data_IF_027434623027
#
_entry.id   IF_027434623027
#
_cell.length_a   1.000
_cell.length_b   1.000
_cell.length_c   1.000
_cell.angle_alpha   90.00
_cell.angle_beta   90.00
_cell.angle_gamma   90.00
#
_symmetry.space_group_name_H-M   'P 1'
#
loop_
_entity.id
_entity.type
_entity.pdbx_description
1 polymer ?
#
# COMPACT_ATOMS: atom_id res chain seq x y z
N UNK A 1 5.33 -11.08 73.17
CA UNK A 1 6.78 -10.87 73.07
C UNK A 1 6.93 -9.43 72.27
N UNK A 2 6.44 -8.18 72.96
CA UNK A 2 7.27 -7.13 73.48
C UNK A 2 8.56 -6.46 72.43
N UNK A 3 8.40 -5.26 72.50
CA UNK A 3 8.42 -4.56 73.01
C UNK A 3 8.95 -3.24 72.09
N UNK A 4 7.49 -2.27 71.79
CA UNK A 4 8.27 -0.52 72.68
C UNK A 4 9.71 0.24 72.31
N UNK A 5 8.94 1.33 71.69
CA UNK A 5 8.72 2.47 72.38
C UNK A 5 9.51 3.77 71.62
N UNK A 6 8.73 5.01 71.03
CA UNK A 6 8.37 5.80 71.25
C UNK A 6 9.60 6.84 71.39
N UNK A 7 10.54 8.00 70.37
CA UNK A 7 10.52 8.78 70.78
C UNK A 7 9.78 10.08 70.25
N UNK A 8 9.19 10.93 70.67
CA UNK A 8 8.87 12.25 70.28
C UNK A 8 9.69 13.20 70.33
N UNK A 9 10.53 14.05 69.78
CA UNK A 9 10.94 15.32 69.63
C UNK A 9 10.74 16.32 68.70
N UNK A 10 10.17 17.49 69.34
CA UNK A 10 9.66 18.83 69.23
C UNK A 10 10.86 19.66 68.55
N UNK A 11 10.88 20.40 67.93
CA UNK A 11 11.96 21.99 67.51
C UNK A 11 11.17 22.44 66.39
N UNK A 12 10.61 23.36 67.09
CA UNK A 12 11.01 24.79 66.68
C UNK A 12 10.80 25.16 65.23
N UNK A 13 9.61 26.40 65.28
CA UNK A 13 9.87 27.38 64.24
C UNK A 13 11.39 28.36 63.89
N UNK A 14 11.46 28.42 62.70
CA UNK A 14 12.34 29.22 62.30
C UNK A 14 11.95 29.97 60.97
N UNK A 15 10.84 30.93 61.13
CA UNK A 15 10.20 31.90 59.72
C UNK A 15 11.56 32.62 59.26
N UNK A 16 12.20 31.96 58.59
CA UNK A 16 13.04 33.09 57.24
C UNK A 16 11.72 33.40 56.14
N UNK A 17 11.69 34.80 55.93
CA UNK A 17 10.97 35.55 55.29
C UNK A 17 12.09 35.70 53.82
N UNK A 18 11.62 34.81 52.70
CA UNK A 18 12.49 35.23 51.61
C UNK A 18 11.47 36.17 50.50
N UNK A 19 12.58 37.24 50.21
CA UNK A 19 11.44 38.14 49.85
C UNK A 19 11.27 37.44 48.33
N UNK A 20 10.16 37.47 47.50
CA UNK A 20 9.69 37.18 46.48
C UNK A 20 10.60 37.68 44.79
N UNK A 21 11.70 37.54 44.40
CA UNK A 21 11.90 38.19 43.09
C UNK A 21 11.18 38.27 41.86
N UNK A 22 10.22 38.46 41.79
CA UNK A 22 9.50 37.93 40.52
C UNK A 22 10.19 38.41 39.30
N UNK A 23 11.10 37.10 39.02
CA UNK A 23 11.32 37.27 37.18
C UNK A 23 10.38 37.09 36.63
N UNK A 24 9.83 38.51 36.00
CA UNK A 24 9.33 38.40 34.88
C UNK A 24 10.24 37.37 33.58
N UNK A 25 9.12 36.49 33.90
CA UNK A 25 9.90 35.58 32.45
C UNK A 25 9.74 36.29 30.76
N UNK A 26 10.64 36.23 30.07
CA UNK A 26 10.40 37.39 28.66
C UNK A 26 8.93 36.24 28.60
N UNK A 27 7.95 37.32 27.72
CA UNK A 27 7.24 36.34 26.70
C UNK A 27 7.58 35.50 26.17
N UNK A 28 6.99 34.57 25.96
CA UNK A 28 6.94 33.53 24.95
C UNK A 28 6.09 33.75 23.74
N UNK A 29 6.72 34.07 22.66
CA UNK A 29 6.76 34.62 21.43
C UNK A 29 5.84 33.10 21.13
N UNK A 30 4.45 33.40 20.85
CA UNK A 30 4.21 32.12 20.05
C UNK A 30 4.40 31.74 18.74
N UNK A 31 5.23 30.69 19.14
CA UNK A 31 5.66 30.32 17.69
C UNK A 31 4.21 30.45 16.58
N UNK A 32 4.88 31.33 15.87
CA UNK A 32 3.94 31.00 14.56
C UNK A 32 3.77 29.70 13.95
N UNK A 33 2.77 29.67 14.04
CA UNK A 33 2.38 28.67 13.28
C UNK A 33 3.22 28.30 11.72
N UNK A 34 4.38 27.18 11.63
CA UNK A 34 5.18 26.97 10.39
C UNK A 34 4.01 25.98 9.90
N UNK A 35 3.19 26.91 8.52
CA UNK A 35 2.49 25.61 7.75
C UNK A 35 3.61 24.86 7.59
N UNK A 36 2.91 23.27 7.47
CA UNK A 36 3.64 22.21 7.33
C UNK A 36 4.15 22.16 6.11
N UNK A 37 5.71 22.40 6.24
CA UNK A 37 6.45 22.44 4.89
C UNK A 37 6.17 21.63 3.58
N UNK A 38 5.97 21.57 2.70
CA UNK A 38 5.25 21.09 1.26
C UNK A 38 6.61 19.82 1.54
N UNK A 39 5.65 18.52 1.60
CA UNK A 39 6.62 17.33 1.52
C UNK A 39 7.71 17.58 0.79
N UNK A 40 8.50 17.01 0.90
CA UNK A 40 10.38 16.77 0.13
C UNK A 40 10.15 16.19 -1.27
N UNK A 41 9.14 16.02 -1.48
CA UNK A 41 8.91 15.02 -2.98
C UNK A 41 7.59 15.50 -3.53
N UNK A 42 8.23 15.47 -4.94
CA UNK A 42 7.50 15.69 -6.43
C UNK A 42 6.83 14.51 -6.84
N UNK A 43 5.72 14.36 -7.24
CA UNK A 43 5.05 13.61 -7.75
C UNK A 43 4.84 14.08 -9.30
N UNK A 44 5.23 12.77 -9.91
CA UNK A 44 5.50 13.54 -11.93
C UNK A 44 4.38 12.69 -12.47
N UNK A 45 4.38 11.26 -12.02
CA UNK A 45 3.60 10.29 -12.45
C UNK A 45 2.49 10.41 -12.12
N UNK A 46 1.11 10.37 -12.97
CA UNK A 46 -0.30 10.03 -12.46
C UNK A 46 -0.42 8.80 -11.79
N UNK A 47 -1.68 8.44 -11.40
CA UNK A 47 -2.26 6.71 -11.11
C UNK A 47 -2.05 6.03 -12.20
N UNK A 48 -2.94 6.35 -13.36
CA UNK A 48 -2.82 5.62 -14.22
C UNK A 48 -1.52 5.40 -14.96
N UNK A 49 -0.18 6.08 -15.05
CA UNK A 49 1.08 6.01 -15.52
C UNK A 49 1.47 5.04 -14.91
N UNK A 50 1.21 4.98 -13.04
CA UNK A 50 2.12 4.00 -12.31
C UNK A 50 1.03 2.57 -12.48
N UNK A 51 0.18 2.70 -12.79
CA UNK A 51 -0.38 1.87 -13.21
C UNK A 51 0.38 0.43 -14.57
N UNK A 52 0.08 1.49 -15.84
CA UNK A 52 0.55 1.44 -16.75
C UNK A 52 2.29 1.09 -16.84
N UNK A 53 2.81 1.64 -16.36
CA UNK A 53 4.44 1.42 -16.15
C UNK A 53 5.22 1.16 -14.96
N UNK A 54 4.68 0.78 -13.70
CA UNK A 54 5.25 0.14 -12.54
C UNK A 54 4.59 -1.24 -12.42
N UNK A 55 3.07 -1.06 -11.96
CA UNK A 55 2.20 -1.95 -11.30
C UNK A 55 2.25 -3.17 -12.62
N UNK A 56 1.60 -2.88 -13.64
CA UNK A 56 1.40 -3.81 -14.28
C UNK A 56 2.60 -4.52 -15.00
N UNK A 57 3.85 -4.12 -15.64
CA UNK A 57 4.71 -4.92 -15.82
C UNK A 57 5.45 -5.96 -14.68
N UNK A 58 5.49 -5.34 -13.36
CA UNK A 58 5.54 -5.50 -12.30
C UNK A 58 4.61 -7.05 -11.72
N UNK A 59 4.04 -6.99 -11.89
CA UNK A 59 2.63 -8.12 -11.75
C UNK A 59 3.23 -9.17 -12.69
N UNK A 60 3.42 -8.97 -14.56
CA UNK A 60 3.85 -9.78 -14.93
C UNK A 60 5.09 -10.83 -14.87
N UNK A 61 5.59 -10.00 -14.36
CA UNK A 61 7.24 -10.64 -13.96
C UNK A 61 6.51 -11.98 -12.80
N UNK A 62 5.87 -11.61 -12.13
CA UNK A 62 5.41 -12.97 -11.43
C UNK A 62 4.40 -13.68 -12.12
N UNK A 63 3.40 -13.54 -12.45
CA UNK A 63 2.58 -14.57 -13.18
C UNK A 63 3.08 -14.94 -14.06
N UNK A 64 3.88 -14.48 -15.03
CA UNK A 64 4.58 -15.07 -15.79
C UNK A 64 5.87 -16.20 -15.34
N UNK A 65 5.81 -15.95 -14.44
CA UNK A 65 7.29 -16.87 -14.10
C UNK A 65 6.63 -18.40 -13.72
N UNK A 66 5.44 -18.95 -13.60
CA UNK A 66 4.45 -19.82 -13.13
C UNK A 66 3.33 -19.72 -13.88
N UNK A 67 2.93 -20.96 -14.41
CA UNK A 67 2.30 -21.19 -15.76
C UNK A 67 2.26 -22.19 -16.18
N UNK A 68 0.89 -22.83 -16.59
CA UNK A 68 0.82 -24.33 -17.09
C UNK A 68 -0.15 -24.31 -17.90
N UNK A 69 -0.01 -24.45 -19.56
CA UNK A 69 -0.58 -24.49 -20.92
C UNK A 69 -0.88 -25.69 -21.25
N UNK A 70 -1.87 -25.69 -21.66
CA UNK A 70 -2.12 -27.36 -22.57
C UNK A 70 -2.62 -26.82 -24.18
N UNK A 71 -1.88 -27.29 -25.11
CA UNK A 71 -2.14 -27.24 -26.37
C UNK A 71 -1.99 -28.40 -26.90
N UNK A 72 -1.92 -28.53 -28.40
CA UNK A 72 -2.35 -29.59 -28.95
C UNK A 72 -0.96 -30.51 -29.13
N UNK A 73 0.43 -29.52 -28.83
CA UNK A 73 1.93 -30.52 -28.18
C UNK A 73 1.76 -30.92 -27.30
N UNK A 74 1.08 -30.40 -26.66
CA UNK A 74 1.28 -31.25 -25.01
C UNK A 74 1.09 -30.40 -23.84
N UNK A 75 1.33 -30.19 -22.18
CA UNK A 75 1.29 -30.05 -21.53
C UNK A 75 3.23 -28.57 -21.27
N UNK A 76 2.47 -27.49 -21.45
CA UNK A 76 3.87 -26.82 -21.12
C UNK A 76 3.91 -26.34 -19.42
N UNK A 77 4.98 -26.23 -19.00
CA UNK A 77 5.03 -25.82 -17.83
C UNK A 77 6.38 -24.71 -17.78
N UNK A 78 5.60 -23.20 -17.15
CA UNK A 78 6.76 -22.38 -17.09
C UNK A 78 7.11 -22.42 -15.28
N UNK A 79 8.30 -22.61 -14.94
CA UNK A 79 8.84 -22.46 -13.57
C UNK A 79 9.58 -21.41 -13.46
N UNK A 80 10.63 -20.82 -12.30
CA UNK A 80 11.50 -20.60 -12.46
C UNK A 80 12.35 -21.53 -11.46
N UNK A 81 13.87 -21.53 -12.45
CA UNK A 81 14.85 -22.58 -12.18
C UNK A 81 16.29 -22.00 -11.51
N UNK A 82 16.10 -21.11 -12.22
CA UNK A 82 17.62 -20.19 -12.54
C UNK A 82 17.71 -18.99 -11.13
N UNK A 83 18.91 -18.69 -10.28
CA UNK A 83 18.88 -17.92 -9.67
C UNK A 83 18.37 -16.07 -10.23
N UNK A 84 18.75 -16.27 -11.50
CA UNK A 84 17.97 -15.00 -12.43
C UNK A 84 16.84 -15.18 -12.53
N UNK A 85 16.29 -16.24 -12.92
CA UNK A 85 14.40 -16.36 -12.56
C UNK A 85 13.38 -16.04 -11.45
N UNK A 86 14.38 -17.09 -10.32
CA UNK A 86 14.16 -15.88 -8.74
C UNK A 86 14.27 -14.33 -8.64
N UNK A 87 15.47 -13.88 -9.51
CA UNK A 87 15.61 -12.61 -9.19
C UNK A 87 14.76 -11.73 -9.73
N UNK A 88 14.22 -12.20 -10.57
CA UNK A 88 13.00 -11.45 -12.12
C UNK A 88 11.25 -11.44 -10.93
N UNK A 89 11.23 -12.69 -10.63
CA UNK A 89 10.04 -12.28 -9.47
C UNK A 89 10.13 -11.78 -8.59
N UNK A 90 11.61 -11.76 -7.60
CA UNK A 90 12.02 -10.91 -6.62
C UNK A 90 11.74 -9.33 -7.30
N UNK A 91 12.23 -9.06 -7.90
CA UNK A 91 12.05 -8.07 -8.91
C UNK A 91 10.27 -7.05 -9.02
N UNK A 92 9.68 -7.76 -9.35
CA UNK A 92 7.81 -7.59 -9.75
C UNK A 92 7.49 -7.25 -8.15
N UNK A 93 7.89 -8.57 -7.04
CA UNK A 93 7.19 -8.53 -5.71
C UNK A 93 7.78 -6.72 -5.26
N UNK A 94 8.95 -6.53 -5.28
CA UNK A 94 9.60 -5.33 -4.73
C UNK A 94 8.73 -3.98 -5.25
N UNK A 95 9.01 -4.48 -6.42
CA UNK A 95 8.29 -3.07 -7.54
C UNK A 95 7.04 -2.83 -6.81
N UNK A 96 5.88 -3.89 -6.99
CA UNK A 96 4.68 -3.53 -6.67
C UNK A 96 4.64 -2.94 -4.72
N UNK A 97 5.16 -3.57 -4.05
CA UNK A 97 5.26 -3.02 -2.68
C UNK A 97 6.06 -1.79 -2.66
N UNK A 98 6.65 -0.82 -3.62
CA UNK A 98 6.96 -0.09 -3.19
C UNK A 98 5.96 1.00 -4.20
N UNK A 99 5.37 0.42 -5.20
CA UNK A 99 3.88 1.57 -6.32
C UNK A 99 3.20 1.34 -5.00
N UNK A 100 3.21 0.45 -4.45
CA UNK A 100 2.06 0.64 -3.03
C UNK A 100 1.91 2.18 -2.60
N UNK A 101 2.94 2.45 -2.00
CA UNK A 101 3.73 4.00 -1.31
C UNK A 101 3.45 5.29 -2.17
N UNK A 102 3.27 4.88 -3.78
CA UNK A 102 3.55 5.89 -4.97
C UNK A 102 2.00 6.04 -4.97
N UNK A 103 1.30 5.24 -4.79
CA UNK A 103 -0.24 5.19 -4.80
C UNK A 103 -0.86 5.99 -3.69
N UNK A 104 -0.28 5.52 -2.61
CA UNK A 104 -0.71 6.42 -1.11
C UNK A 104 0.01 7.77 -1.36
N UNK A 105 0.59 8.81 -2.28
CA UNK A 105 1.02 9.46 -2.03
C UNK A 105 0.24 10.55 -3.30
N UNK A 106 -0.29 11.67 -2.49
CA UNK A 106 -1.34 12.59 -3.61
C UNK A 106 -1.19 12.94 -5.26
N UNK A 107 -1.97 12.58 -5.86
CA UNK A 107 -1.49 12.78 -7.46
C UNK A 107 -2.72 12.98 -8.37
N UNK A 108 -2.59 13.34 -9.49
CA UNK A 108 -3.59 13.26 -10.58
C UNK A 108 -4.18 11.73 -10.94
N UNK A 109 -5.04 11.42 -10.94
CA UNK A 109 -5.62 9.84 -11.75
C UNK A 109 -5.30 9.65 -13.06
N UNK A 110 -5.39 10.82 -13.71
CA UNK A 110 -4.79 10.72 -15.01
C UNK A 110 -4.32 12.40 -15.50
N UNK A 111 -3.69 12.18 -16.35
CA UNK A 111 -3.02 13.39 -17.73
C UNK A 111 -4.08 14.67 -18.18
N UNK A 112 -4.13 16.03 -17.85
CA UNK A 112 -5.33 16.80 -18.72
C UNK A 112 -5.30 16.37 -19.97
N UNK A 113 -6.87 16.13 -19.78
CA UNK A 113 -7.04 15.55 -21.32
C UNK A 113 -7.38 13.81 -21.61
N UNK A 114 -6.62 13.23 -21.10
CA UNK A 114 -7.10 12.05 -21.39
C UNK A 114 -8.48 11.40 -20.84
N UNK A 115 -9.01 10.43 -21.10
CA UNK A 115 -10.15 9.85 -21.06
C UNK A 115 -10.41 8.28 -20.76
N UNK A 116 -10.97 8.27 -20.14
CA UNK A 116 -11.30 6.18 -20.69
C UNK A 116 -11.42 5.66 -21.62
N UNK A 117 -11.24 4.77 -21.75
CA UNK A 117 -10.64 3.37 -22.79
C UNK A 117 -11.87 2.77 -23.55
N UNK A 118 -12.74 2.89 -22.37
CA UNK A 118 -13.85 1.69 -22.66
C UNK A 118 -15.08 2.43 -21.83
N UNK A 119 -15.83 3.27 -22.59
CA UNK A 119 -16.33 4.71 -21.43
C UNK A 119 -17.77 3.73 -21.54
N UNK A 120 -18.28 3.94 -20.36
CA UNK A 120 -19.48 3.02 -19.84
C UNK A 120 -18.97 1.43 -19.00
N UNK A 121 -18.02 1.12 -19.21
CA UNK A 121 -17.60 0.49 -18.03
C UNK A 121 -16.43 1.34 -16.85
N UNK A 122 -15.72 1.64 -17.79
CA UNK A 122 -14.56 2.22 -16.73
C UNK A 122 -15.19 3.33 -16.72
N UNK A 123 -14.80 4.28 -15.47
CA UNK A 123 -15.14 5.86 -14.80
C UNK A 123 -14.10 6.45 -15.41
N UNK A 124 -14.54 7.79 -15.70
CA UNK A 124 -13.79 8.40 -16.34
C UNK A 124 -13.04 9.44 -14.95
N UNK A 125 -11.50 9.42 -15.53
CA UNK A 125 -10.74 10.35 -14.49
C UNK A 125 -10.95 10.82 -13.40
N UNK A 126 -11.96 11.77 -14.01
CA UNK A 126 -12.52 12.83 -12.90
C UNK A 126 -13.12 11.70 -12.16
N UNK A 127 -13.92 11.17 -12.04
CA UNK A 127 -15.28 10.19 -11.47
C UNK A 127 -14.21 9.66 -10.58
N UNK A 128 -12.86 8.61 -10.90
CA UNK A 128 -12.17 8.29 -10.32
C UNK A 128 -11.54 8.73 -8.81
N UNK A 129 -11.00 10.40 -9.68
CA UNK A 129 -10.89 11.18 -8.08
C UNK A 129 -11.77 11.58 -7.73
N UNK A 130 -12.95 11.69 -7.91
CA UNK A 130 -13.79 12.20 -7.30
C UNK A 130 -13.62 11.10 -6.08
N UNK A 131 -14.15 9.99 -6.34
CA UNK A 131 -14.05 8.62 -5.41
C UNK A 131 -13.33 8.94 -4.69
N UNK A 132 -12.21 8.47 -5.45
CA UNK A 132 -10.86 8.49 -4.00
C UNK A 132 -10.59 9.56 -3.19
N UNK A 133 -10.93 10.59 -3.49
CA UNK A 133 -11.35 12.28 -2.74
C UNK A 133 -12.70 11.54 -1.65
N UNK A 134 -13.39 11.08 -1.80
CA UNK A 134 -14.55 10.63 -1.05
C UNK A 134 -14.15 9.87 0.10
N UNK A 135 -13.57 8.87 0.09
CA UNK A 135 -13.00 7.62 0.85
C UNK A 135 -11.67 7.56 0.50
N UNK A 136 -10.36 8.63 1.31
CA UNK A 136 -9.18 8.37 0.89
C UNK A 136 -8.68 6.89 1.83
N UNK A 137 -9.49 6.48 3.11
CA UNK A 137 -9.19 5.45 4.16
C UNK A 137 -9.29 4.27 3.29
N UNK A 138 -10.48 4.06 2.58
CA UNK A 138 -10.41 2.71 1.40
C UNK A 138 -9.26 2.35 0.78
N UNK A 139 -8.90 3.97 0.28
CA UNK A 139 -7.87 3.85 -0.85
C UNK A 139 -6.59 3.76 -0.37
N UNK A 140 -6.05 3.88 0.70
CA UNK A 140 -5.05 3.19 1.40
C UNK A 140 -5.11 2.40 1.74
N UNK A 141 -6.31 1.86 2.11
CA UNK A 141 -6.57 0.56 2.37
C UNK A 141 -5.99 -0.59 1.49
N UNK A 142 -6.52 -0.55 -0.13
CA UNK A 142 -6.48 -0.81 -1.12
C UNK A 142 -4.83 -1.19 -1.51
N UNK A 143 -4.29 0.34 -1.21
CA UNK A 143 -2.81 0.66 -1.56
C UNK A 143 -2.03 -0.65 -0.78
N UNK A 144 -2.51 -0.65 0.88
CA UNK A 144 -2.06 -1.36 1.58
C UNK A 144 -2.02 -2.69 1.95
N UNK A 145 -2.77 -3.38 1.15
CA UNK A 145 -3.55 -4.70 0.75
C UNK A 145 -2.25 -5.44 -0.27
N UNK A 146 -2.20 -4.40 -1.54
CA UNK A 146 -1.48 -4.80 -2.30
C UNK A 146 -0.15 -5.05 -1.40
N UNK A 147 0.54 -3.88 -1.04
CA UNK A 147 2.05 -4.03 -0.58
C UNK A 147 1.89 -5.44 0.37
N UNK A 148 0.88 -5.82 1.22
CA UNK A 148 1.08 -7.04 2.01
C UNK A 148 0.99 -8.11 1.60
N UNK A 149 0.45 -8.41 0.30
CA UNK A 149 0.44 -9.43 -0.44
C UNK A 149 1.60 -9.55 -1.11
N UNK A 150 1.97 -8.53 -2.04
CA UNK A 150 3.79 -8.31 -2.85
C UNK A 150 4.94 -9.45 -1.16
N UNK A 151 4.78 -8.41 -0.38
CA UNK A 151 5.74 -8.63 1.11
C UNK A 151 5.72 -10.41 0.88
N UNK A 152 3.99 -10.94 0.85
CA UNK A 152 4.31 -12.57 0.82
C UNK A 152 5.02 -13.45 -0.39
N UNK A 153 5.16 -12.23 -1.48
CA UNK A 153 5.53 -12.66 -2.73
C UNK A 153 7.13 -12.94 -2.37
N UNK A 154 7.38 -11.98 -1.73
CA UNK A 154 9.28 -12.00 -1.37
C UNK A 154 9.55 -13.22 -0.39
N UNK A 155 8.53 -13.62 0.53
CA UNK A 155 8.65 -15.15 1.42
C UNK A 155 8.46 -16.27 0.43
N UNK A 156 7.96 -15.65 -0.22
CA UNK A 156 7.79 -17.46 -1.27
C UNK A 156 9.36 -17.34 -1.96
N UNK A 157 9.47 -16.05 -2.90
CA UNK A 157 10.98 -16.10 -3.44
C UNK A 157 11.66 -16.52 -2.52
N UNK A 158 11.96 -16.26 -1.16
CA UNK A 158 13.28 -16.41 -0.99
C UNK A 158 13.08 -17.40 -0.12
N UNK A 159 12.59 -17.88 0.00
CA UNK A 159 11.86 -19.76 0.00
C UNK A 159 12.12 -20.71 -1.16
N UNK A 160 12.14 -19.98 -2.80
CA UNK A 160 12.04 -20.47 -3.60
C UNK A 160 10.96 -21.75 -3.53
N UNK A 161 9.84 -21.20 -3.10
CA UNK A 161 8.56 -22.09 -2.96
C UNK A 161 8.06 -22.10 -4.41
N UNK A 162 7.82 -22.46 -5.10
CA UNK A 162 7.56 -22.68 -6.71
C UNK A 162 5.98 -23.19 -6.17
N UNK A 163 5.43 -24.00 -5.58
CA UNK A 163 4.60 -24.29 -4.91
C UNK A 163 3.99 -23.08 -4.87
N UNK A 164 4.36 -22.47 -3.44
CA UNK A 164 3.71 -21.66 -2.98
C UNK A 164 3.76 -19.84 -4.07
N UNK A 165 4.69 -19.84 -4.92
CA UNK A 165 4.74 -19.07 -6.14
C UNK A 165 3.39 -19.12 -7.33
N UNK A 166 2.72 -20.00 -7.29
CA UNK A 166 1.53 -20.74 -8.03
C UNK A 166 0.57 -19.94 -7.02
N UNK A 167 -0.14 -20.46 -5.75
CA UNK A 167 -0.75 -20.46 -4.98
C UNK A 167 -1.07 -18.94 -4.84
N UNK A 168 -0.05 -18.06 -4.67
CA UNK A 168 0.21 -16.46 -4.30
C UNK A 168 -0.58 -15.59 -5.14
N UNK A 169 -0.30 -16.07 -6.79
CA UNK A 169 -1.14 -15.47 -7.86
C UNK A 169 -2.48 -15.20 -7.12
N UNK A 170 -3.13 -16.09 -6.84
CA UNK A 170 -4.82 -15.30 -6.58
C UNK A 170 -5.23 -14.10 -6.05
N UNK A 171 -3.73 -14.42 -4.70
CA UNK A 171 -3.90 -13.22 -3.64
C UNK A 171 -3.42 -12.36 -4.51
N UNK A 172 -2.72 -12.23 -5.11
CA UNK A 172 -2.17 -11.27 -5.90
C UNK A 172 -3.39 -10.00 -6.72
N UNK A 173 -3.89 -11.27 -7.54
CA UNK A 173 -4.95 -10.61 -8.74
C UNK A 173 -6.09 -10.28 -7.86
N UNK A 174 -6.50 -10.66 -6.79
CA UNK A 174 -7.48 -10.36 -5.68
C UNK A 174 -7.35 -8.88 -5.32
N UNK A 175 -6.32 -8.47 -4.83
CA UNK A 175 -5.85 -7.06 -4.67
C UNK A 175 -5.81 -6.15 -5.77
N UNK A 176 -5.20 -6.38 -6.98
CA UNK A 176 -5.80 -5.45 -7.58
C UNK A 176 -6.86 -5.48 -8.09
N UNK A 177 -8.26 -6.45 -8.18
CA UNK A 177 -9.53 -6.65 -8.69
C UNK A 177 -10.36 -5.57 -7.50
N UNK A 178 -10.17 -6.12 -6.52
CA UNK A 178 -10.55 -5.00 -5.40
C UNK A 178 -10.51 -3.60 -5.64
N UNK A 179 -9.44 -3.36 -5.71
CA UNK A 179 -9.17 -1.71 -6.21
C UNK A 179 -9.92 -1.20 -7.43
N UNK A 180 -9.70 -2.20 -8.45
CA UNK A 180 -10.37 -1.97 -9.64
C UNK A 180 -11.69 -1.85 -10.14
N UNK A 181 -12.12 -2.73 -9.16
CA UNK A 181 -14.14 -2.62 -9.18
C UNK A 181 -14.12 -1.58 -8.34
N UNK A 182 -13.49 -0.95 -7.39
CA UNK A 182 -13.90 -0.01 -6.88
C UNK A 182 -13.82 1.62 -7.14
N UNK A 183 -12.81 1.66 -8.01
CA UNK A 183 -12.20 2.90 -8.51
C UNK A 183 -12.05 2.99 -10.24
N UNK A 184 -12.27 1.75 -10.77
CA UNK A 184 -12.23 2.10 -12.38
C UNK A 184 -12.82 0.81 -12.99
N UNK A 185 -13.61 0.20 -12.61
CA UNK A 185 -14.64 -0.45 -13.55
C UNK A 185 -16.27 -1.16 -12.62
N UNK A 186 -16.57 -0.23 -11.92
CA UNK A 186 -17.38 -1.14 -10.54
C UNK A 186 -18.71 -1.27 -11.55
N UNK A 187 -19.25 -1.02 -12.93
CA UNK A 187 -20.30 -1.40 -13.29
C UNK A 187 -19.64 -2.53 -14.23
N UNK A 188 -18.33 -3.01 -14.58
CA UNK A 188 -18.37 -4.53 -14.92
C UNK A 188 -19.03 -6.03 -14.72
N UNK A 189 -19.96 -6.04 -15.55
CA UNK A 189 -20.09 -7.49 -14.47
C UNK A 189 -19.69 -8.30 -14.22
N UNK A 190 -20.04 -9.09 -12.99
CA UNK A 190 -19.38 -10.10 -12.47
C UNK A 190 -19.36 -11.13 -13.32
N UNK A 191 -18.63 -11.71 -14.03
CA UNK A 191 -18.40 -12.79 -14.24
C UNK A 191 -18.70 -13.92 -13.35
N UNK A 192 -19.73 -14.94 -13.52
CA UNK A 192 -19.72 -15.87 -12.77
C UNK A 192 -18.19 -16.77 -13.32
N UNK A 193 -17.44 -17.20 -12.33
CA UNK A 193 -16.80 -18.38 -12.64
C UNK A 193 -17.31 -19.93 -12.99
N UNK A 194 -17.58 -19.40 -14.18
CA UNK A 194 -17.65 -20.68 -15.27
C UNK A 194 -16.64 -21.21 -15.46
N UNK A 195 -16.43 -22.89 -15.07
CA UNK A 195 -15.49 -23.71 -16.21
C UNK A 195 -15.56 -23.89 -17.11
N UNK A 196 -16.61 -23.17 -18.21
CA UNK A 196 -16.47 -23.57 -19.55
C UNK A 196 -15.71 -22.13 -20.36
N UNK A 197 -15.16 -22.94 -21.04
CA UNK A 197 -14.42 -22.39 -22.40
C UNK A 197 -15.08 -21.16 -22.81
N UNK A 198 -14.67 -20.19 -22.98
CA UNK A 198 -14.88 -18.60 -23.44
C UNK A 198 -15.80 -19.01 -25.18
N UNK A 199 -16.94 -18.96 -25.08
CA UNK A 199 -17.34 -18.94 -26.70
C UNK A 199 -16.62 -18.10 -27.57
N UNK A 200 -16.07 -16.68 -27.58
CA UNK A 200 -15.75 -16.03 -28.33
C UNK A 200 -14.29 -16.58 -28.99
N UNK A 201 -13.57 -17.54 -28.31
CA UNK A 201 -12.35 -17.95 -29.38
C UNK A 201 -12.85 -19.16 -30.04
N UNK A 202 -13.53 -19.03 -31.04
CA UNK A 202 -13.33 -19.75 -32.34
C UNK A 202 -12.87 -18.93 -33.73
#
# INVERSE_FOLDING_TARGET
MAFMLTRLTLFLLLCVSMAACQNKAPGATAASGSNPASPPYTTTATVRDIMLHIVDPAGDLIWDSVSTTVDKTGTHETLPKTDEDWAKVRTGAITLAEASNLLMMPRAVAQPGEKSVAPGIELEPAEMEALIKKDLASWYKHAADLREVSKKVLEVVEKRDVKGLFEIGDPVDRACENCHRQYWYPNEPVQPLTNEPDPVKK
#
